data_IF_588781568547
#
_entry.id   IF_588781568547
#
_cell.length_a   1.000
_cell.length_b   1.000
_cell.length_c   1.000
_cell.angle_alpha   90.00
_cell.angle_beta   90.00
_cell.angle_gamma   90.00
#
_symmetry.space_group_name_H-M   'P 1'
#
loop_
_entity.id
_entity.type
_entity.pdbx_description
1 polymer ?
#
# COMPACT_ATOMS: atom_id res chain seq x y z
N UNK A 1 16.83 -16.37 11.88
CA UNK A 1 17.02 -14.42 11.46
C UNK A 1 15.90 -13.81 11.49
N UNK A 2 16.09 -12.98 12.22
CA UNK A 2 14.70 -11.65 12.26
C UNK A 2 14.44 -11.35 10.46
N UNK A 3 13.67 -11.65 9.56
CA UNK A 3 13.53 -10.61 8.86
C UNK A 3 13.19 -9.43 9.08
N UNK A 4 13.99 -8.39 8.10
CA UNK A 4 13.18 -6.80 8.16
C UNK A 4 11.73 -7.18 8.60
N UNK A 5 11.14 -6.48 9.28
CA UNK A 5 9.39 -5.96 8.71
C UNK A 5 9.07 -5.60 7.69
N UNK A 6 8.66 -5.76 6.50
CA UNK A 6 7.98 -5.28 5.53
C UNK A 6 7.09 -4.95 5.56
N UNK A 7 6.87 -3.84 5.21
CA UNK A 7 5.20 -3.40 4.63
C UNK A 7 5.33 -2.77 3.20
N UNK A 8 4.87 -3.51 2.20
CA UNK A 8 4.41 -3.12 0.96
C UNK A 8 3.33 -2.13 0.74
N UNK A 9 3.26 -1.07 -0.62
CA UNK A 9 2.28 -0.16 -0.39
C UNK A 9 1.95 -0.42 -2.28
N UNK A 10 0.47 -0.30 -2.19
CA UNK A 10 0.02 -0.58 -3.33
C UNK A 10 -1.54 1.00 -3.56
N UNK A 11 -1.32 1.71 -4.75
CA UNK A 11 -2.87 2.37 -4.50
C UNK A 11 -2.72 2.85 -6.17
N UNK A 12 -3.92 3.73 -5.81
CA UNK A 12 -4.62 4.58 -7.02
C UNK A 12 -4.25 6.30 -7.12
N UNK A 13 -3.51 6.15 -6.20
CA UNK A 13 -2.79 7.89 -5.87
C UNK A 13 -2.15 8.56 -7.00
N UNK A 14 -1.27 7.72 -7.64
CA UNK A 14 -0.69 8.13 -8.67
C UNK A 14 0.69 8.63 -8.32
N UNK A 15 1.77 9.35 -8.56
CA UNK A 15 2.73 9.77 -7.76
C UNK A 15 3.03 11.50 -8.35
N UNK A 16 1.95 12.03 -9.34
CA UNK A 16 2.07 13.81 -9.48
C UNK A 16 1.67 14.63 -7.61
N UNK A 17 1.28 13.83 -6.57
CA UNK A 17 0.80 14.83 -5.45
C UNK A 17 1.42 14.00 -4.22
N UNK A 18 1.34 14.35 -3.24
CA UNK A 18 1.86 14.14 -2.01
C UNK A 18 1.43 13.23 -1.23
N UNK A 19 0.10 12.48 -1.63
CA UNK A 19 -0.22 11.72 -1.01
C UNK A 19 0.36 10.41 -0.73
N UNK A 20 1.36 10.19 -1.70
CA UNK A 20 1.89 8.55 -0.82
C UNK A 20 3.13 9.19 -0.05
N UNK A 21 3.54 10.19 -0.09
CA UNK A 21 4.45 11.10 0.56
C UNK A 21 4.25 11.20 1.75
N UNK A 22 2.63 11.30 2.24
CA UNK A 22 2.13 11.26 3.36
C UNK A 22 1.96 10.30 4.15
N UNK A 23 1.41 9.23 3.34
CA UNK A 23 1.28 7.85 3.77
C UNK A 23 2.34 7.19 4.32
N UNK A 24 3.83 7.73 4.13
CA UNK A 24 5.00 7.35 4.32
C UNK A 24 5.79 7.66 5.39
N UNK A 25 5.40 8.75 5.50
CA UNK A 25 5.28 9.95 6.71
C UNK A 25 4.96 9.45 7.71
N UNK A 26 3.41 9.22 7.65
CA UNK A 26 2.75 8.04 8.83
C UNK A 26 3.49 7.22 9.04
N UNK A 27 3.68 6.34 8.74
CA UNK A 27 4.49 5.29 8.42
C UNK A 27 5.85 5.43 9.66
N UNK A 28 6.59 6.28 8.87
CA UNK A 28 7.63 6.74 9.95
C UNK A 28 7.39 6.95 10.70
N UNK A 29 6.52 7.50 10.82
CA UNK A 29 6.43 8.52 12.79
C UNK A 29 5.89 7.08 13.14
N UNK A 30 4.93 5.90 12.85
CA UNK A 30 4.92 5.00 13.77
C UNK A 30 5.86 3.72 14.08
N UNK A 31 6.98 3.76 13.27
CA UNK A 31 7.81 2.65 13.09
C UNK A 31 9.08 3.57 12.57
N UNK A 32 9.90 4.19 12.25
CA UNK A 32 11.21 4.52 11.67
C UNK A 32 11.72 3.28 10.95
N UNK A 33 12.15 2.14 11.77
CA UNK A 33 13.04 1.08 11.18
C UNK A 33 12.14 0.30 10.28
N UNK A 34 11.20 0.48 9.97
CA UNK A 34 10.06 -0.51 9.17
C UNK A 34 10.65 -0.04 7.41
N UNK A 35 10.93 -1.41 6.70
CA UNK A 35 11.26 -1.08 5.15
C UNK A 35 10.14 -1.21 4.63
N UNK A 36 9.35 -0.01 3.64
CA UNK A 36 8.54 0.26 2.91
C UNK A 36 8.96 -0.18 1.66
N UNK A 37 8.50 -1.05 0.70
CA UNK A 37 7.86 -1.14 -0.58
C UNK A 37 7.10 -0.67 -1.69
N UNK A 38 7.08 0.27 -2.02
CA UNK A 38 6.06 0.89 -3.07
C UNK A 38 5.93 -0.40 -4.00
N UNK A 39 4.78 -1.28 -4.55
CA UNK A 39 4.46 -1.88 -5.66
C UNK A 39 4.21 -1.63 -6.83
N UNK A 40 3.22 -0.16 -6.78
CA UNK A 40 2.73 0.52 -7.69
C UNK A 40 2.00 1.52 -6.83
N UNK A 41 1.79 2.74 -7.92
CA UNK A 41 0.92 3.83 -7.16
C UNK A 41 0.14 4.33 -8.49
N UNK A 42 0.27 3.57 -9.26
CA UNK A 42 -0.38 3.53 -10.57
C UNK A 42 -1.10 2.90 -10.99
N UNK A 43 -2.16 2.55 -9.97
CA UNK A 43 -3.62 1.83 -10.66
C UNK A 43 -4.23 2.77 -10.86
N UNK A 44 -5.16 2.96 -11.83
CA UNK A 44 -6.36 3.60 -12.49
C UNK A 44 -7.18 3.74 -11.69
N UNK A 45 -7.70 5.11 -11.40
CA UNK A 45 -8.57 5.73 -10.13
C UNK A 45 -9.60 4.42 -10.12
N UNK A 46 -10.11 4.31 -8.69
CA UNK A 46 -11.10 3.12 -8.45
C UNK A 46 -11.04 1.97 -9.30
N UNK A 47 -9.80 1.01 -9.76
CA UNK A 47 -10.22 0.26 -10.39
C UNK A 47 -9.75 -0.95 -9.23
N UNK A 48 -10.29 -1.56 -8.31
CA UNK A 48 -10.56 -2.36 -7.54
C UNK A 48 -9.82 -3.91 -7.84
N UNK A 49 -10.09 -3.93 -9.55
CA UNK A 49 -9.51 -5.28 -9.64
C UNK A 49 -8.03 -5.08 -10.40
N UNK A 50 -7.48 -4.14 -10.98
CA UNK A 50 -6.23 -3.97 -11.13
C UNK A 50 -5.53 -3.77 -9.97
N UNK A 51 -6.23 -3.43 -8.66
CA UNK A 51 -5.23 -3.40 -8.09
C UNK A 51 -4.95 -4.73 -7.37
N UNK A 52 -5.90 -5.39 -7.06
CA UNK A 52 -6.25 -7.00 -6.75
C UNK A 52 -5.52 -7.72 -7.64
N UNK A 53 -5.37 -7.74 -9.12
CA UNK A 53 -4.16 -8.51 -9.90
C UNK A 53 -3.33 -8.11 -9.58
N UNK A 54 -2.58 -7.07 -9.19
CA UNK A 54 -1.08 -6.67 -9.06
C UNK A 54 -0.71 -7.10 -7.60
N UNK A 55 -1.50 -6.74 -6.95
CA UNK A 55 -0.58 -7.29 -5.32
C UNK A 55 -1.06 -9.14 -4.91
N UNK A 56 -2.21 -9.49 -6.09
CA UNK A 56 -2.05 -11.03 -5.98
C UNK A 56 -1.17 -11.78 -6.66
N UNK A 57 -0.07 -10.99 -7.72
CA UNK A 57 1.10 -11.36 -8.83
C UNK A 57 2.41 -11.08 -7.71
N UNK A 58 2.34 -9.85 -7.03
CA UNK A 58 3.22 -9.20 -6.16
C UNK A 58 3.62 -10.25 -4.82
N UNK A 59 2.31 -10.57 -3.61
CA UNK A 59 2.73 -11.08 -2.71
C UNK A 59 3.32 -12.10 -2.50
N UNK A 60 3.23 -12.84 -3.41
CA UNK A 60 3.94 -14.41 -3.41
C UNK A 60 5.54 -14.51 -3.34
N UNK A 61 6.19 -12.96 -3.69
CA UNK A 61 7.46 -12.83 -3.71
C UNK A 61 7.87 -11.89 -2.02
N UNK A 62 7.03 -12.01 -1.26
CA UNK A 62 7.65 -11.30 0.20
C UNK A 62 7.49 -12.44 0.77
N UNK A 63 8.43 -11.95 2.25
CA UNK A 63 8.06 -13.08 3.42
C UNK A 63 6.67 -13.11 3.87
N UNK A 64 6.33 -14.41 4.40
CA UNK A 64 5.50 -14.55 5.09
C UNK A 64 4.71 -13.45 5.89
N UNK A 65 5.23 -12.59 7.12
CA UNK A 65 5.71 -11.56 7.88
C UNK A 65 5.26 -10.16 7.57
N UNK A 66 4.95 -10.21 5.86
CA UNK A 66 5.22 -8.92 5.23
C UNK A 66 3.11 -8.21 5.66
N UNK A 67 3.79 -7.01 5.73
CA UNK A 67 2.14 -6.26 5.98
C UNK A 67 1.92 -5.72 4.78
N UNK A 68 0.82 -6.36 3.71
CA UNK A 68 0.31 -5.40 2.20
C UNK A 68 -0.53 -4.80 2.82
N UNK A 69 -0.07 -3.35 2.41
CA UNK A 69 -1.51 -1.77 2.70
C UNK A 69 -1.90 -1.09 0.88
N UNK A 70 -2.81 -1.74 0.98
CA UNK A 70 -3.81 -1.69 -0.93
C UNK A 70 -4.99 -0.21 -0.68
N UNK A 71 -4.93 0.82 -1.11
CA UNK A 71 -5.74 2.01 -0.98
C UNK A 71 -6.42 1.85 -2.45
N UNK A 72 -7.28 1.64 -2.74
CA UNK A 72 -8.30 1.73 -3.82
C UNK A 72 -9.48 1.89 -3.54
N UNK A 73 -9.90 2.65 -3.11
CA UNK A 73 -11.19 3.29 -2.13
C UNK A 73 -12.20 4.03 -3.33
N UNK A 74 -13.32 3.76 -4.00
CA UNK A 74 -14.33 3.94 -4.50
C UNK A 74 -15.00 5.00 -3.74
N UNK A 75 -15.06 4.42 -2.41
CA UNK A 75 -15.42 4.69 -1.66
C UNK A 75 -15.69 5.53 -0.62
N UNK A 76 -14.05 6.44 -0.58
CA UNK A 76 -13.79 7.01 0.24
C UNK A 76 -14.41 8.48 0.88
N UNK A 77 -14.34 8.66 2.03
CA UNK A 77 -15.29 9.49 2.96
C UNK A 77 -16.51 9.23 3.12
N UNK A 78 -16.86 8.21 2.78
CA UNK A 78 -18.47 7.27 2.69
C UNK A 78 -18.60 7.12 3.87
N UNK A 79 -19.66 6.24 3.94
CA UNK A 79 -20.04 5.49 5.74
C UNK A 79 -18.94 4.30 5.67
N UNK A 80 -18.02 3.58 5.05
CA UNK A 80 -17.29 2.85 4.86
C UNK A 80 -16.36 2.98 5.68
N UNK A 81 -16.31 1.85 6.45
CA UNK A 81 -15.14 1.30 7.43
C UNK A 81 -13.73 0.71 6.64
N UNK A 82 -13.00 1.58 7.20
CA UNK A 82 -11.54 0.85 6.42
C UNK A 82 -11.07 -0.51 7.25
N UNK A 83 -10.76 -1.41 6.53
CA UNK A 83 -10.75 -2.52 6.91
C UNK A 83 -9.15 -3.17 6.72
#
# INVERSE_FOLDING_TARGET
MEHPRILTLLSDFGLNDVYVGMMKGVIAQVNPLLKVIDLTHQIEPQDVMAAQFNLMNAYPFFPADTVHVTVVDPGVGGKRRAI
#
